data_IF_245348516221
#
_entry.id   IF_245348516221
#
_cell.length_a   1.000
_cell.length_b   1.000
_cell.length_c   1.000
_cell.angle_alpha   90.00
_cell.angle_beta   90.00
_cell.angle_gamma   90.00
#
_symmetry.space_group_name_H-M   'P 1'
#
loop_
_entity.id
_entity.type
_entity.pdbx_description
1 polymer ?
#
# COMPACT_ATOMS: atom_id res chain seq x y z
N UNK A 1 -16.01 16.54 26.67
CA UNK A 1 -14.64 16.04 26.02
C UNK A 1 -14.55 14.50 25.65
N UNK A 2 -15.62 13.52 25.54
CA UNK A 2 -15.70 12.79 25.26
C UNK A 2 -15.95 12.56 24.00
N UNK A 3 -16.63 13.34 23.24
CA UNK A 3 -17.14 13.64 21.92
C UNK A 3 -15.67 14.14 21.03
N UNK A 4 -14.69 14.89 21.68
CA UNK A 4 -13.93 15.37 20.93
C UNK A 4 -12.76 14.16 21.01
N UNK A 5 -12.69 13.59 21.82
CA UNK A 5 -11.52 12.21 21.65
C UNK A 5 -12.24 11.10 20.80
N UNK A 6 -13.49 11.04 20.80
CA UNK A 6 -14.12 10.34 19.85
C UNK A 6 -13.74 10.46 18.47
N UNK A 7 -14.08 11.97 17.99
CA UNK A 7 -13.83 12.64 16.53
C UNK A 7 -12.45 12.59 16.18
N UNK A 8 -11.25 12.66 16.93
CA UNK A 8 -9.87 12.70 16.75
C UNK A 8 -9.38 11.01 16.32
N UNK A 9 -10.13 10.24 17.46
CA UNK A 9 -9.91 9.16 16.63
C UNK A 9 -10.64 8.42 15.69
N UNK A 10 -11.56 8.86 15.23
CA UNK A 10 -12.47 8.29 14.58
C UNK A 10 -11.82 8.94 12.81
N UNK A 11 -11.42 10.53 12.74
CA UNK A 11 -10.74 10.85 11.55
C UNK A 11 -9.44 10.35 11.39
N UNK A 12 -8.71 10.08 12.46
CA UNK A 12 -7.51 9.36 12.60
C UNK A 12 -7.41 8.08 12.06
N UNK A 13 -8.84 7.44 12.19
CA UNK A 13 -8.86 6.13 11.26
C UNK A 13 -9.02 6.16 9.94
N UNK A 14 -9.71 7.28 9.86
CA UNK A 14 -10.48 7.52 8.32
C UNK A 14 -9.08 8.03 7.42
N UNK A 15 -8.53 8.51 8.52
CA UNK A 15 -6.37 9.57 7.82
C UNK A 15 -6.11 7.84 7.26
N UNK A 16 -5.47 7.21 8.30
CA UNK A 16 -4.75 5.98 8.04
C UNK A 16 -5.35 4.99 7.01
N UNK A 17 -6.55 4.80 6.87
CA UNK A 17 -7.33 4.18 5.56
C UNK A 17 -7.02 4.63 3.98
N UNK A 18 -7.01 6.36 4.10
CA UNK A 18 -7.01 7.07 3.00
C UNK A 18 -5.78 6.99 3.03
N UNK A 19 -4.47 7.40 3.79
CA UNK A 19 -2.81 6.59 3.51
C UNK A 19 -2.91 5.54 3.06
N UNK A 20 -3.27 4.53 3.21
CA UNK A 20 -3.28 3.09 2.89
C UNK A 20 -4.25 2.57 1.27
N UNK A 21 -4.89 3.14 1.34
CA UNK A 21 -5.45 3.49 -0.24
C UNK A 21 -4.63 4.17 -0.87
N UNK A 22 -4.17 5.51 -0.90
CA UNK A 22 -3.61 5.92 -1.81
C UNK A 22 -2.36 5.42 -1.99
N UNK A 23 -1.31 4.62 -0.95
CA UNK A 23 0.36 3.94 -1.16
C UNK A 23 -0.71 2.77 -1.61
N UNK A 24 -1.84 1.95 -1.51
CA UNK A 24 -1.86 1.17 -2.45
C UNK A 24 -2.53 1.18 -4.08
N UNK A 25 -3.12 2.69 -4.04
CA UNK A 25 -3.01 2.69 -5.54
C UNK A 25 -1.81 3.21 -6.24
N UNK A 26 -1.02 4.08 -5.61
CA UNK A 26 0.21 4.46 -5.81
C UNK A 26 0.93 3.03 -6.41
N UNK A 27 0.92 2.04 -5.50
CA UNK A 27 1.49 0.76 -6.16
C UNK A 27 1.33 0.43 -7.20
N UNK A 28 0.11 -0.09 -7.37
CA UNK A 28 -0.87 -0.24 -8.86
C UNK A 28 -0.53 0.46 -10.32
N UNK A 29 -0.83 1.57 -9.52
CA UNK A 29 -0.35 2.35 -10.71
C UNK A 29 1.49 2.45 -11.34
N UNK A 30 2.21 2.33 -10.50
CA UNK A 30 3.86 1.83 -10.49
C UNK A 30 3.82 0.64 -11.87
N UNK A 31 2.73 -0.57 -10.91
CA UNK A 31 2.78 -2.00 -11.91
C UNK A 31 2.29 -1.68 -13.28
N UNK A 32 1.19 -0.74 -13.16
CA UNK A 32 0.57 -0.49 -14.52
C UNK A 32 1.75 -0.12 -15.39
N UNK A 33 2.25 0.91 -15.14
CA UNK A 33 3.66 1.58 -15.89
C UNK A 33 4.49 0.91 -16.22
N UNK A 34 4.37 -0.22 -15.64
CA UNK A 34 5.76 -1.12 -16.13
C UNK A 34 6.95 -1.29 -14.98
N UNK A 35 6.90 -0.46 -14.15
CA UNK A 35 8.14 0.39 -13.45
C UNK A 35 8.94 -1.27 -12.89
N UNK A 36 10.05 -1.53 -13.46
CA UNK A 36 10.75 -2.23 -12.81
C UNK A 36 11.18 -2.11 -10.91
N UNK A 37 10.91 -2.54 -10.26
CA UNK A 37 10.93 -2.03 -9.25
C UNK A 37 12.77 -2.95 -8.97
N UNK A 38 12.87 -4.11 -9.91
CA UNK A 38 14.21 -4.54 -9.94
C UNK A 38 15.49 -3.76 -10.28
N UNK A 39 15.01 -2.54 -11.30
CA UNK A 39 15.91 -2.41 -11.55
C UNK A 39 16.72 -0.94 -10.24
N UNK A 40 15.84 -0.87 -9.73
CA UNK A 40 16.31 0.47 -8.63
C UNK A 40 17.45 0.10 -7.77
N UNK A 41 18.28 0.99 -7.40
CA UNK A 41 19.75 0.73 -6.50
C UNK A 41 19.37 0.32 -5.04
N UNK A 42 17.99 0.61 -4.34
CA UNK A 42 17.54 0.00 -3.57
C UNK A 42 17.30 -1.02 -3.39
N UNK A 43 16.60 -1.54 -4.22
CA UNK A 43 16.11 -3.03 -4.51
C UNK A 43 16.98 -3.98 -4.68
N UNK A 44 18.19 -3.27 -5.47
CA UNK A 44 19.14 -4.59 -5.81
C UNK A 44 20.05 -4.63 -4.67
N UNK A 45 20.32 -3.62 -3.50
CA UNK A 45 21.25 -3.70 -2.24
C UNK A 45 20.25 -4.54 -1.30
N UNK A 46 19.12 -4.24 -1.71
CA UNK A 46 18.33 -5.75 -0.26
C UNK A 46 18.05 -7.04 -0.87
N UNK A 47 18.43 -7.15 -2.57
CA UNK A 47 18.46 -7.90 -3.09
C UNK A 47 19.70 -8.91 -2.73
N UNK A 48 20.56 -8.01 -2.80
CA UNK A 48 22.27 -8.99 -1.88
C UNK A 48 22.00 -9.21 -0.48
N UNK A 49 21.12 -8.61 0.09
CA UNK A 49 20.94 -9.15 1.37
C UNK A 49 19.94 -10.43 2.35
N UNK A 50 19.04 -10.05 0.96
CA UNK A 50 17.75 -11.03 1.81
C UNK A 50 17.13 -12.12 0.19
N UNK A 51 18.15 -11.99 -0.98
CA UNK A 51 17.81 -12.94 -1.91
C UNK A 51 16.63 -12.95 -2.83
N UNK A 52 17.07 -12.93 -4.08
CA UNK A 52 16.65 -12.10 -5.00
C UNK A 52 14.93 -13.09 -5.15
N UNK A 53 14.76 -14.41 -4.70
CA UNK A 53 13.47 -14.77 -4.49
C UNK A 53 13.05 -14.27 -3.28
N UNK A 54 13.19 -14.23 -2.37
CA UNK A 54 12.31 -13.61 -1.36
C UNK A 54 12.16 -12.17 -1.77
N UNK A 55 12.40 -11.25 -2.18
CA UNK A 55 12.70 -10.09 -2.96
C UNK A 55 11.11 -10.26 -3.88
N UNK A 56 11.06 -10.96 -5.18
CA UNK A 56 10.46 -11.19 -6.24
C UNK A 56 8.64 -12.09 -5.14
N UNK A 57 9.02 -12.94 -4.32
CA UNK A 57 8.08 -12.88 -3.54
C UNK A 57 7.16 -12.02 -2.68
N UNK A 58 8.08 -11.11 -1.67
CA UNK A 58 7.81 -9.93 -1.49
C UNK A 58 7.23 -9.08 -2.13
N UNK A 59 7.32 -8.70 -3.54
CA UNK A 59 6.85 -8.04 -4.75
C UNK A 59 5.60 -8.05 -5.17
N UNK A 60 5.29 -9.54 -5.34
CA UNK A 60 3.72 -10.08 -5.50
C UNK A 60 3.19 -10.04 -4.46
N UNK A 61 3.58 -10.42 -3.42
CA UNK A 61 2.06 -10.53 -2.62
C UNK A 61 2.19 -8.79 -1.94
N UNK A 62 3.16 -8.09 -2.04
CA UNK A 62 2.94 -6.69 -1.86
C UNK A 62 1.77 -5.71 -2.62
N UNK A 63 1.84 -6.49 -4.41
CA UNK A 63 1.05 -6.47 -5.22
C UNK A 63 -0.37 -7.04 -5.16
N UNK A 64 -0.80 -7.95 -4.09
CA UNK A 64 -2.13 -8.78 -4.24
C UNK A 64 -2.72 -8.10 -2.80
N UNK A 65 -2.00 -7.68 -1.89
CA UNK A 65 -2.43 -7.09 -0.86
C UNK A 65 -3.07 -5.89 -0.95
N UNK A 66 -2.46 -5.56 -2.07
CA UNK A 66 -2.79 -3.49 -2.78
C UNK A 66 -3.84 -3.40 -3.36
N UNK A 67 -4.16 -4.88 -4.50
CA UNK A 67 -5.39 -4.83 -5.16
C UNK A 67 -6.54 -5.22 -4.28
N UNK A 68 -6.26 -6.44 -3.07
CA UNK A 68 -7.24 -6.81 -2.31
C UNK A 68 -8.14 -5.27 -1.19
N UNK A 69 -6.72 -4.42 -0.87
CA UNK A 69 -7.05 -3.88 -0.30
C UNK A 69 -7.84 -2.36 -0.96
N UNK A 70 -7.39 -1.91 -2.25
CA UNK A 70 -8.65 -1.34 -2.98
C UNK A 70 -9.87 -1.90 -3.40
N UNK A 71 -9.73 -3.00 -3.58
CA UNK A 71 -11.00 -3.73 -3.98
C UNK A 71 -12.23 -3.38 -2.91
N UNK A 72 -11.63 -3.91 -1.04
CA UNK A 72 -12.17 -3.80 -0.28
C UNK A 72 -13.08 -2.70 0.30
N UNK A 73 -11.47 -1.65 0.35
CA UNK A 73 -11.82 -0.56 0.82
C UNK A 73 -11.84 0.68 0.17
N UNK A 74 -11.87 0.97 -1.73
CA UNK A 74 -12.29 1.67 -2.28
C UNK A 74 -13.78 2.31 -2.81
N UNK A 75 -14.39 0.87 -2.84
CA UNK A 75 -15.99 1.50 -2.70
C UNK A 75 -16.52 1.60 -1.36
N UNK A 76 -16.31 1.60 -0.11
CA UNK A 76 -16.10 2.34 1.06
C UNK A 76 -16.37 3.15 1.41
N UNK A 77 -15.01 4.21 0.62
CA UNK A 77 -15.11 4.84 0.42
C UNK A 77 -15.15 6.16 -0.23
N UNK A 78 -15.67 5.45 -1.64
CA UNK A 78 -16.51 6.30 -2.61
C UNK A 78 -17.81 6.35 -2.39
N UNK A 79 -18.40 5.47 -1.71
CA UNK A 79 -19.58 5.60 -1.76
C UNK A 79 -20.50 5.80 -0.43
N UNK A 80 -19.37 6.23 0.79
CA UNK A 80 -19.42 7.15 2.26
C UNK A 80 -20.10 8.26 2.20
#
# INVERSE_FOLDING_TARGET
MNTMILDTLYSSNQMVVLLCLSLATFRLFLEVIGFEFKALPITKKLAKYNGEERLERFHRWGFYFSVGYILLFAPGLLLS
#
